data_IF_373117490372
#
_entry.id   IF_373117490372
#
_cell.length_a   1.000
_cell.length_b   1.000
_cell.length_c   1.000
_cell.angle_alpha   90.00
_cell.angle_beta   90.00
_cell.angle_gamma   90.00
#
_symmetry.space_group_name_H-M   'P 1'
#
loop_
_entity.id
_entity.type
_entity.pdbx_description
1 polymer ?
#
# COMPACT_ATOMS: atom_id res chain seq x y z
N UNK A 1 11.63 -5.39 -30.40
CA UNK A 1 11.21 -4.86 -31.80
C UNK A 1 10.89 -5.99 -32.57
N UNK A 2 10.18 -6.43 -31.88
CA UNK A 2 9.90 -8.20 -33.08
C UNK A 2 8.56 -7.63 -34.29
N UNK A 3 7.74 -6.95 -33.81
CA UNK A 3 6.47 -6.76 -34.11
C UNK A 3 6.85 -5.90 -35.66
N UNK A 4 7.68 -5.16 -35.51
CA UNK A 4 8.19 -4.35 -36.99
C UNK A 4 8.50 -5.34 -37.94
N UNK A 5 9.61 -6.53 -37.25
CA UNK A 5 9.78 -7.49 -38.75
C UNK A 5 9.17 -8.47 -39.22
N UNK A 6 7.92 -8.81 -38.46
CA UNK A 6 6.75 -9.72 -38.45
C UNK A 6 5.83 -9.22 -40.03
N UNK A 7 6.55 -7.83 -40.37
CA UNK A 7 5.07 -7.03 -41.14
C UNK A 7 5.35 -7.63 -42.68
N UNK A 8 4.44 -8.62 -43.50
CA UNK A 8 4.99 -8.78 -44.66
C UNK A 8 5.33 -7.60 -45.49
N UNK A 9 6.08 -7.39 -46.39
CA UNK A 9 6.68 -6.74 -47.48
C UNK A 9 5.53 -5.93 -48.04
N UNK A 10 5.35 -4.75 -48.44
CA UNK A 10 5.15 -4.05 -48.97
C UNK A 10 3.31 -3.83 -48.45
N UNK A 11 3.16 -4.05 -46.79
CA UNK A 11 1.84 -3.58 -46.12
C UNK A 11 1.91 -2.29 -45.20
N UNK A 12 2.94 -1.48 -46.01
CA UNK A 12 3.01 -0.45 -45.54
C UNK A 12 3.24 0.62 -46.97
N UNK A 13 2.12 1.42 -47.10
CA UNK A 13 1.94 2.13 -48.01
C UNK A 13 2.53 3.80 -48.02
N UNK A 14 2.11 4.40 -46.21
CA UNK A 14 2.48 5.74 -45.65
C UNK A 14 3.00 5.60 -44.69
N UNK A 15 3.43 6.45 -43.98
CA UNK A 15 4.08 7.23 -42.79
C UNK A 15 2.34 6.93 -41.71
N UNK A 16 1.68 7.22 -42.30
CA UNK A 16 0.35 7.51 -41.69
C UNK A 16 -0.23 5.97 -41.24
N UNK A 17 0.02 4.85 -41.86
CA UNK A 17 -0.12 3.74 -41.70
C UNK A 17 0.53 2.98 -40.98
N UNK A 18 1.94 3.23 -41.14
CA UNK A 18 2.88 3.12 -40.01
C UNK A 18 2.63 3.56 -38.70
N UNK A 19 2.03 4.85 -38.09
CA UNK A 19 2.35 5.34 -37.24
C UNK A 19 0.96 4.71 -36.60
N UNK A 20 -0.30 4.61 -37.05
CA UNK A 20 -1.24 4.05 -36.78
C UNK A 20 -1.13 2.43 -36.19
N UNK A 21 -0.50 1.53 -36.65
CA UNK A 21 -0.40 -0.04 -36.59
C UNK A 21 0.85 0.21 -35.14
N UNK A 22 2.15 1.52 -35.17
CA UNK A 22 2.53 1.35 -34.00
C UNK A 22 2.07 1.96 -32.60
N UNK A 23 1.12 3.20 -32.77
CA UNK A 23 0.25 2.92 -31.76
C UNK A 23 -0.57 1.81 -31.58
N UNK A 24 -1.21 1.26 -32.17
CA UNK A 24 -2.39 0.15 -31.99
C UNK A 24 -1.19 -0.86 -31.41
N UNK A 25 0.21 -1.04 -31.99
CA UNK A 25 1.08 -2.39 -30.90
C UNK A 25 1.18 -1.81 -29.52
N UNK A 26 1.63 -0.26 -29.37
CA UNK A 26 2.44 0.48 -28.20
C UNK A 26 1.20 0.57 -27.27
N UNK A 27 -0.08 1.05 -27.72
CA UNK A 27 -1.28 1.25 -27.19
C UNK A 27 -1.91 -0.02 -26.26
N UNK A 28 -1.50 -1.00 -26.73
CA UNK A 28 -1.99 -2.39 -25.50
C UNK A 28 -1.09 -2.55 -24.39
N UNK A 29 -0.05 -2.39 -24.71
CA UNK A 29 0.50 -2.02 -23.48
C UNK A 29 0.51 -0.79 -22.82
N UNK A 30 -0.65 0.12 -23.12
CA UNK A 30 -0.60 1.74 -22.21
C UNK A 30 -1.08 0.98 -21.12
N UNK A 31 -0.46 0.74 -20.35
CA UNK A 31 -1.03 0.78 -18.71
C UNK A 31 -2.04 2.26 -18.12
N UNK A 32 -3.50 2.02 -18.23
CA UNK A 32 -4.03 2.79 -18.17
C UNK A 32 -4.17 3.20 -16.68
N UNK A 33 -3.88 4.51 -16.15
CA UNK A 33 -3.53 4.97 -14.72
C UNK A 33 -4.63 4.69 -14.07
N UNK A 34 -4.58 3.88 -12.92
CA UNK A 34 -5.20 3.23 -11.92
C UNK A 34 -6.70 4.40 -11.27
N UNK A 35 -7.53 4.21 -11.18
CA UNK A 35 -8.74 5.15 -10.43
C UNK A 35 -8.81 4.68 -9.16
N UNK A 36 -9.34 6.12 -8.49
CA UNK A 36 -9.44 5.66 -7.04
C UNK A 36 -10.12 4.44 -6.18
N UNK A 37 -10.96 3.89 -7.11
CA UNK A 37 -11.36 2.58 -7.00
C UNK A 37 -10.71 1.78 -6.96
N UNK A 38 -9.44 1.54 -7.22
CA UNK A 38 -8.15 0.60 -7.02
C UNK A 38 -7.72 0.03 -6.05
N UNK A 39 -7.92 1.77 -5.10
CA UNK A 39 -7.41 1.62 -3.34
C UNK A 39 -8.51 0.72 -2.61
N UNK A 40 -9.46 0.84 -2.70
CA UNK A 40 -10.42 -0.05 -2.10
C UNK A 40 -10.45 -1.73 -2.59
N UNK A 41 -9.44 -1.95 -3.63
CA UNK A 41 -9.16 -3.59 -3.94
C UNK A 41 -7.92 -3.61 -2.49
N UNK A 42 -7.39 -2.73 -2.04
CA UNK A 42 -5.87 -2.85 -1.16
C UNK A 42 -6.74 -3.22 0.10
N UNK A 43 -7.12 -4.35 0.23
CA UNK A 43 -7.36 -4.78 1.53
C UNK A 43 -6.40 -5.01 2.63
N UNK A 44 -6.35 -5.11 3.88
CA UNK A 44 -5.66 -5.82 4.83
C UNK A 44 -5.73 -7.50 4.81
N UNK A 45 -4.81 -8.01 4.84
CA UNK A 45 -5.35 -9.24 4.56
C UNK A 45 -5.35 -9.98 5.89
N UNK A 46 -5.99 -11.31 6.72
CA UNK A 46 -6.06 -11.60 7.66
C UNK A 46 -4.53 -12.23 8.42
N UNK A 47 -3.06 -12.23 7.79
CA UNK A 47 -2.05 -12.76 8.22
C UNK A 47 -1.04 -11.42 7.87
N UNK A 48 -1.53 -10.92 7.37
CA UNK A 48 -0.87 -9.54 6.90
C UNK A 48 0.04 -8.50 8.16
N UNK A 49 1.07 -7.99 8.29
CA UNK A 49 1.31 -7.10 9.00
C UNK A 49 0.65 -5.62 9.05
N UNK A 50 0.74 -5.02 9.48
CA UNK A 50 0.23 -3.49 9.27
C UNK A 50 1.29 -3.23 8.52
N UNK A 51 2.78 -3.02 8.81
CA UNK A 51 4.09 -2.43 7.50
C UNK A 51 3.58 -2.82 6.29
N UNK A 52 3.61 -4.66 6.10
CA UNK A 52 3.50 -4.64 4.75
C UNK A 52 2.03 -4.32 3.99
N UNK A 53 0.91 -4.35 5.07
CA UNK A 53 -0.53 -3.58 4.11
C UNK A 53 0.17 -1.99 4.15
N UNK A 54 0.78 -1.04 4.70
CA UNK A 54 1.03 0.04 4.59
C UNK A 54 2.15 0.15 3.40
N UNK A 55 3.01 -0.71 2.72
CA UNK A 55 4.21 -0.83 2.03
C UNK A 55 3.25 -1.04 0.80
N UNK A 56 2.24 -1.80 0.77
CA UNK A 56 1.43 -1.79 -0.48
C UNK A 56 0.79 -0.97 -1.07
N UNK A 57 -0.28 -0.16 0.16
CA UNK A 57 -0.91 0.62 0.13
C UNK A 57 -0.39 1.95 -0.74
N UNK A 58 0.88 2.46 0.30
CA UNK A 58 1.72 3.37 -0.68
C UNK A 58 2.08 3.30 -1.70
N UNK A 59 2.20 2.07 -2.34
CA UNK A 59 2.80 1.63 -3.71
C UNK A 59 1.21 1.62 -4.45
N UNK A 60 0.16 1.01 -4.08
CA UNK A 60 -1.01 1.33 -4.82
C UNK A 60 -1.28 3.01 -4.79
N UNK A 61 -0.97 3.83 -4.56
CA UNK A 61 -1.51 5.06 -4.16
C UNK A 61 -0.44 6.00 -5.28
N UNK A 62 0.76 5.66 -5.46
CA UNK A 62 1.60 6.13 -6.52
C UNK A 62 1.21 5.85 -7.90
N UNK A 63 0.53 4.75 -8.15
CA UNK A 63 -0.49 4.08 -9.56
C UNK A 63 -1.86 5.12 -9.67
N UNK A 64 -2.50 5.39 -9.03
CA UNK A 64 -3.62 6.49 -8.87
C UNK A 64 -2.90 7.68 -8.90
N UNK A 65 -2.86 8.54 -10.10
CA UNK A 65 -3.28 10.22 -10.01
C UNK A 65 -4.15 10.88 -9.53
N UNK A 66 -3.56 12.08 -8.86
CA UNK A 66 -4.54 12.76 -7.99
C UNK A 66 -5.74 12.77 -6.66
N UNK A 67 -5.11 11.56 -6.17
CA UNK A 67 -5.99 11.12 -4.94
C UNK A 67 -6.10 12.47 -3.78
N UNK A 68 -7.50 12.98 -3.27
CA UNK A 68 -6.96 14.18 -2.71
C UNK A 68 -6.59 13.07 -0.94
N UNK A 69 -5.68 13.66 -0.14
CA UNK A 69 -5.61 13.12 1.20
C UNK A 69 -6.82 12.80 2.16
N UNK A 70 -7.85 13.16 2.06
CA UNK A 70 -8.79 13.03 2.66
C UNK A 70 -9.90 11.71 1.99
N UNK A 71 -9.71 11.36 1.34
CA UNK A 71 -10.47 10.25 0.35
C UNK A 71 -9.43 9.19 0.38
N UNK A 72 -7.99 9.52 0.81
CA UNK A 72 -6.89 8.17 1.00
C UNK A 72 -6.90 7.89 2.49
N UNK A 73 -7.28 8.63 3.29
CA UNK A 73 -7.44 8.34 5.14
C UNK A 73 -8.51 7.54 5.04
N UNK A 74 -9.67 8.08 4.28
CA UNK A 74 -11.38 7.15 4.41
C UNK A 74 -11.13 5.87 3.58
N UNK A 75 -10.48 5.61 2.78
CA UNK A 75 -10.12 4.30 1.84
C UNK A 75 -9.24 3.45 3.04
N UNK A 76 -8.00 4.04 3.71
CA UNK A 76 -7.03 3.07 4.21
C UNK A 76 -7.89 3.05 5.47
N UNK A 77 -8.52 3.72 6.04
CA UNK A 77 -9.62 3.27 7.47
C UNK A 77 -10.61 2.56 7.31
N UNK A 78 -11.54 2.26 6.05
CA UNK A 78 -12.19 1.13 5.89
C UNK A 78 -11.26 -0.20 5.38
N UNK A 79 -9.77 0.23 4.59
CA UNK A 79 -9.61 -1.28 4.09
C UNK A 79 -8.45 -1.72 5.30
N UNK A 80 -8.41 -1.32 6.17
CA UNK A 80 -7.58 -1.49 7.65
C UNK A 80 -8.86 -2.63 8.39
N UNK A 81 -8.48 -3.66 8.94
CA UNK A 81 -8.73 -4.49 10.05
C UNK A 81 -9.53 -3.91 10.76
N UNK A 82 -10.09 -4.32 11.85
CA UNK A 82 -10.64 -3.76 12.92
C UNK A 82 -9.94 -3.81 14.21
N UNK A 83 -9.29 -2.68 14.65
CA UNK A 83 -8.67 -2.75 15.97
C UNK A 83 -8.17 -1.17 16.06
N UNK A 84 -7.50 -1.28 17.01
CA UNK A 84 -7.03 0.23 17.24
C UNK A 84 -6.53 1.58 16.51
N UNK A 85 -5.48 0.84 15.46
CA UNK A 85 -5.46 1.79 14.09
C UNK A 85 -6.34 2.25 13.68
N UNK A 86 -7.44 1.63 12.86
CA UNK A 86 -9.08 1.84 12.27
C UNK A 86 -9.30 2.85 13.14
N UNK A 87 -9.28 2.98 14.41
CA UNK A 87 -10.32 3.60 15.61
C UNK A 87 -9.40 5.11 15.69
N UNK A 88 -8.07 4.88 15.91
CA UNK A 88 -7.62 5.91 15.77
C UNK A 88 -7.22 7.20 14.65
N UNK A 89 -7.70 6.50 13.53
CA UNK A 89 -7.77 7.32 12.28
C UNK A 89 -9.36 7.83 12.28
N UNK A 90 -10.09 7.07 12.52
CA UNK A 90 -11.33 7.77 12.80
C UNK A 90 -11.83 9.40 14.08
N UNK A 91 -10.82 8.65 14.62
CA UNK A 91 -10.42 9.71 15.75
C UNK A 91 -9.73 11.22 15.51
N UNK A 92 -9.19 10.96 14.47
CA UNK A 92 -8.30 11.82 13.98
C UNK A 92 -7.52 11.93 12.93
N UNK A 93 -8.31 11.99 11.46
CA UNK A 93 -7.90 11.94 10.79
C UNK A 93 -6.83 13.13 10.19
N UNK A 94 -5.84 12.13 9.30
CA UNK A 94 -4.81 12.61 8.60
C UNK A 94 -5.28 13.62 7.46
N UNK A 95 -4.30 14.75 7.84
CA UNK A 95 -4.75 16.38 6.41
C UNK A 95 -4.28 15.79 5.12
N UNK A 96 -3.09 14.56 5.31
CA UNK A 96 -1.99 14.72 4.44
C UNK A 96 -1.63 12.93 4.30
N UNK A 97 -0.94 12.15 2.87
CA UNK A 97 -0.58 10.96 3.62
C UNK A 97 0.73 11.14 3.86
N UNK A 98 1.62 11.94 4.09
CA UNK A 98 2.63 11.53 5.14
C UNK A 98 2.40 11.65 6.52
N UNK A 99 0.97 12.26 7.35
CA UNK A 99 0.50 11.94 8.34
C UNK A 99 -0.02 11.11 8.56
N UNK A 100 -0.64 10.37 7.62
CA UNK A 100 -1.26 8.79 7.88
C UNK A 100 -0.08 8.43 7.71
N UNK A 101 1.22 8.30 7.01
CA UNK A 101 2.32 7.12 7.34
C UNK A 101 3.03 6.97 8.86
N UNK A 102 3.30 8.31 9.41
CA UNK A 102 3.28 8.44 10.54
C UNK A 102 2.87 8.26 11.67
N UNK A 103 1.33 8.38 11.09
CA UNK A 103 0.41 7.82 12.12
C UNK A 103 0.22 5.82 12.06
N UNK A 104 0.47 5.71 11.14
CA UNK A 104 0.51 4.28 10.95
C UNK A 104 2.13 3.39 11.43
N UNK A 105 3.10 4.20 11.12
CA UNK A 105 4.46 3.42 11.79
C UNK A 105 4.70 4.01 13.11
N UNK A 106 3.90 4.83 14.01
CA UNK A 106 4.10 4.77 15.65
C UNK A 106 3.00 3.75 15.94
N UNK A 107 2.18 3.22 15.02
CA UNK A 107 1.30 2.17 15.75
C UNK A 107 1.94 0.61 15.21
N UNK A 108 3.00 0.54 14.00
CA UNK A 108 3.34 -0.84 14.19
C UNK A 108 4.48 -0.77 15.04
N UNK A 109 5.34 0.54 15.64
CA UNK A 109 6.22 0.23 17.16
C UNK A 109 5.24 -0.06 17.67
N UNK A 110 4.41 1.05 18.05
CA UNK A 110 3.49 0.47 19.57
C UNK A 110 3.24 -1.31 19.49
N UNK A 111 2.67 -1.88 18.31
CA UNK A 111 2.43 -3.63 18.67
C UNK A 111 3.87 -4.09 18.04
N UNK A 112 4.52 -3.83 17.81
CA UNK A 112 6.33 -4.65 18.39
C UNK A 112 6.57 -4.54 19.36
N UNK A 113 6.87 -3.60 19.92
CA UNK A 113 6.92 -3.21 21.49
C UNK A 113 5.83 -3.74 22.14
N UNK A 114 5.02 -4.18 21.98
CA UNK A 114 3.74 -4.87 23.11
C UNK A 114 4.03 -6.52 22.62
N UNK A 115 4.37 -6.98 21.78
CA UNK A 115 4.87 -8.53 21.58
C UNK A 115 5.99 -8.31 22.25
N UNK A 116 6.90 -7.65 22.22
CA UNK A 116 7.99 -8.26 22.81
C UNK A 116 7.96 -8.20 24.29
N UNK A 117 6.98 -7.76 24.71
CA UNK A 117 6.82 -7.34 26.27
C UNK A 117 6.09 -8.71 26.89
N UNK A 118 5.54 -10.06 26.21
CA UNK A 118 5.06 -11.06 26.29
C UNK A 118 5.89 -12.09 26.20
N UNK A 119 7.52 -12.12 25.92
CA UNK A 119 8.22 -13.31 26.06
C UNK A 119 9.23 -13.38 27.03
N UNK A 120 8.97 -12.13 28.29
CA UNK A 120 9.93 -12.24 29.32
C UNK A 120 8.51 -12.28 30.09
N UNK A 121 9.01 -13.50 30.62
CA UNK A 121 8.59 -14.41 32.16
C UNK A 121 9.18 -14.42 33.27
N UNK A 122 8.03 -12.90 34.05
CA UNK A 122 8.90 -12.77 35.38
C UNK A 122 9.45 -14.25 36.01
N UNK A 123 10.51 -13.43 36.91
CA UNK A 123 11.01 -14.35 37.81
C UNK A 123 12.59 -13.70 38.34
N UNK A 124 12.86 -12.89 38.84
CA UNK A 124 12.29 -12.92 40.87
C UNK A 124 12.12 -11.92 41.57
N UNK A 125 11.21 -11.95 41.92
CA UNK A 125 11.56 -10.86 43.00
C UNK A 125 11.36 -11.71 44.68
N UNK A 126 12.01 -11.22 45.74
CA UNK A 126 11.81 -11.72 47.04
C UNK A 126 13.49 -12.98 47.73
N UNK A 127 14.96 -12.85 47.51
CA UNK A 127 15.27 -13.31 48.61
C UNK A 127 15.49 -12.28 49.25
N UNK A 128 15.25 -11.61 50.13
CA UNK A 128 15.99 -11.08 51.44
C UNK A 128 15.31 -11.26 52.58
N UNK A 129 16.11 -11.63 53.61
CA UNK A 129 15.94 -11.27 55.30
C UNK A 129 14.85 -12.68 55.81
N UNK A 130 15.82 -13.72 56.40
CA UNK A 130 15.80 -14.69 57.26
C UNK A 130 16.84 -15.42 57.84
N UNK A 131 17.64 -14.45 58.55
CA UNK A 131 18.89 -15.51 59.45
C UNK A 131 17.95 -15.64 60.50
N UNK A 132 18.48 -16.52 61.10
CA UNK A 132 19.54 -16.04 62.67
C UNK A 132 21.02 -17.00 62.40
#
# INVERSE_FOLDING_TARGET
MAWFNQLPIGTIDSFKQLSQRFLRHFTINKRYPKTASYLFTVIQREHESLWDYMQRFSEAVLEVPHVNPELLASIMQQNLRRGRIRESIAGKPPATLDELLVQAENYIWIEETSDVRTITPSKRRAEEEGHP
#
